data_IF_400094253594
#
_entry.id   IF_400094253594
#
_cell.length_a   1.000
_cell.length_b   1.000
_cell.length_c   1.000
_cell.angle_alpha   90.00
_cell.angle_beta   90.00
_cell.angle_gamma   90.00
#
_symmetry.space_group_name_H-M   'P 1'
#
loop_
_entity.id
_entity.type
_entity.pdbx_description
1 polymer ?
#
# COMPACT_ATOMS: atom_id res chain seq x y z
N UNK A 1 -1.86 2.32 -8.91
CA UNK A 1 -2.35 0.74 -9.27
C UNK A 1 -2.93 -0.30 -8.56
N UNK A 2 -3.05 -0.71 -7.75
CA UNK A 2 -4.29 -1.61 -6.81
C UNK A 2 -5.63 -0.72 -7.17
N UNK A 3 -6.03 0.35 -6.33
CA UNK A 3 -7.21 0.67 -6.63
C UNK A 3 -7.58 1.24 -8.16
N UNK A 4 -7.12 1.13 -9.21
CA UNK A 4 -7.61 1.18 -10.29
C UNK A 4 -7.65 0.13 -11.03
N UNK A 5 -7.49 -0.86 -10.83
CA UNK A 5 -7.66 -2.52 -11.07
C UNK A 5 -8.79 -2.85 -10.52
N UNK A 6 -8.85 -2.55 -9.29
CA UNK A 6 -10.31 -2.96 -8.68
C UNK A 6 -11.27 -1.93 -9.29
N UNK A 7 -11.19 -0.58 -9.43
CA UNK A 7 -12.11 -0.07 -10.45
C UNK A 7 -12.57 -0.19 -11.63
N UNK A 8 -11.37 -0.65 -12.16
CA UNK A 8 -11.71 -1.73 -13.53
C UNK A 8 -12.21 -3.26 -13.51
N UNK A 9 -12.00 -3.76 -12.32
CA UNK A 9 -13.13 -5.45 -12.39
C UNK A 9 -14.66 -4.30 -11.88
N UNK A 10 -14.80 -3.13 -10.79
CA UNK A 10 -16.18 -2.98 -10.64
C UNK A 10 -16.94 -2.68 -11.78
N UNK A 11 -16.12 -1.55 -12.96
CA UNK A 11 -16.59 -1.20 -13.97
C UNK A 11 -17.55 -2.16 -15.09
N UNK A 12 -17.02 -3.91 -14.71
CA UNK A 12 -17.60 -4.41 -15.15
C UNK A 12 -18.45 -5.73 -14.95
N UNK A 13 -18.92 -5.26 -13.71
CA UNK A 13 -19.64 -5.72 -12.50
C UNK A 13 -20.76 -4.70 -12.88
N UNK A 14 -20.85 -3.17 -12.68
CA UNK A 14 -22.02 -2.96 -13.28
C UNK A 14 -22.60 -2.56 -14.45
N UNK A 15 -21.56 -2.74 -15.20
CA UNK A 15 -22.00 -3.17 -16.93
C UNK A 15 -22.76 -4.24 -17.05
N UNK A 16 -22.78 -5.20 -16.11
CA UNK A 16 -23.24 -6.63 -16.30
C UNK A 16 -22.82 -7.51 -16.82
N UNK A 17 -21.42 -7.49 -17.37
CA UNK A 17 -20.07 -8.51 -18.10
C UNK A 17 -20.08 -9.12 -17.17
N UNK A 18 -20.33 -9.91 -15.71
CA UNK A 18 -19.89 -10.43 -14.73
C UNK A 18 -19.71 -11.95 -15.83
N UNK A 19 -18.70 -12.88 -15.75
CA UNK A 19 -18.47 -14.30 -16.22
C UNK A 19 -17.89 -13.98 -17.47
N UNK A 20 -17.75 -12.72 -18.13
CA UNK A 20 -16.62 -12.92 -19.00
C UNK A 20 -15.43 -12.88 -19.13
N UNK A 21 -14.84 -13.21 -19.96
CA UNK A 21 -13.21 -13.27 -20.34
C UNK A 21 -12.67 -12.42 -19.30
N UNK A 22 -13.68 -11.01 -19.68
CA UNK A 22 -12.68 -9.41 -19.60
C UNK A 22 -13.14 -9.71 -17.84
N UNK A 23 -14.15 -9.69 -17.75
CA UNK A 23 -14.52 -9.63 -16.49
C UNK A 23 -13.79 -10.70 -15.82
N UNK A 24 -13.21 -12.05 -15.72
CA UNK A 24 -12.31 -12.80 -15.62
C UNK A 24 -10.51 -11.82 -14.61
N UNK A 25 -10.30 -11.25 -16.55
CA UNK A 25 -9.04 -11.08 -16.52
C UNK A 25 -8.87 -9.79 -15.55
N UNK A 26 -10.09 -8.50 -15.38
CA UNK A 26 -10.08 -7.72 -14.40
C UNK A 26 -10.16 -8.21 -12.39
N UNK A 27 -10.74 -9.34 -12.49
CA UNK A 27 -10.53 -10.17 -11.02
C UNK A 27 -8.77 -10.46 -10.97
N UNK A 28 -8.25 -11.11 -11.47
CA UNK A 28 -6.69 -11.28 -11.33
C UNK A 28 -6.23 -9.87 -11.14
N UNK A 29 -6.49 -9.03 -12.10
CA UNK A 29 -5.96 -7.54 -11.95
C UNK A 29 -6.66 -7.09 -10.45
N UNK A 30 -6.99 -7.18 -10.00
CA UNK A 30 -7.74 -7.00 -8.97
C UNK A 30 -7.26 -7.12 -7.49
N UNK A 31 -7.23 -9.06 -7.97
CA UNK A 31 -6.10 -9.75 -7.04
C UNK A 31 -5.06 -9.94 -6.40
N UNK A 32 -4.10 -9.10 -7.68
CA UNK A 32 -3.04 -8.99 -7.44
C UNK A 32 -2.81 -7.30 -6.99
N UNK A 33 -3.66 -6.63 -7.05
CA UNK A 33 -3.77 -5.46 -6.79
C UNK A 33 -4.23 -5.45 -5.28
N UNK A 34 -4.72 -6.16 -4.93
CA UNK A 34 -5.64 -6.02 -3.12
C UNK A 34 -4.43 -5.87 -2.31
N UNK A 35 -2.77 -6.57 -2.32
CA UNK A 35 -2.26 -6.56 -1.27
C UNK A 35 -1.22 -5.05 -1.38
N UNK A 36 -1.27 -4.71 -2.79
CA UNK A 36 -0.76 -3.09 -3.12
C UNK A 36 -1.28 -1.87 -2.27
N UNK A 37 -2.39 -1.97 -2.60
CA UNK A 37 -3.23 -0.70 -1.97
C UNK A 37 -3.86 -0.90 -0.82
N UNK A 38 -4.17 -2.53 0.14
CA UNK A 38 -4.50 -2.46 1.49
C UNK A 38 -3.57 -2.88 2.24
N UNK A 39 -2.87 -3.72 1.61
CA UNK A 39 -1.77 -3.79 2.71
C UNK A 39 -0.08 -3.03 2.78
N UNK A 40 0.26 -2.85 1.25
CA UNK A 40 1.52 -2.33 1.55
C UNK A 40 1.29 -0.59 1.22
N UNK A 41 0.47 -0.15 0.76
CA UNK A 41 0.44 1.27 0.33
C UNK A 41 0.12 2.07 2.04
N UNK A 42 -0.84 1.51 3.20
CA UNK A 42 -0.84 2.02 4.34
C UNK A 42 -0.02 1.92 4.99
N UNK A 43 0.65 0.85 4.89
CA UNK A 43 2.05 0.39 6.13
C UNK A 43 3.34 1.11 6.33
N UNK A 44 3.52 1.25 4.55
CA UNK A 44 5.16 2.22 4.09
C UNK A 44 4.34 3.70 4.75
N UNK A 45 3.06 4.44 4.55
CA UNK A 45 3.34 5.60 5.53
C UNK A 45 3.34 5.49 6.35
N UNK A 46 3.04 4.72 7.18
CA UNK A 46 3.25 4.39 8.93
C UNK A 46 4.79 4.02 9.22
N UNK A 47 5.16 3.34 8.23
CA UNK A 47 6.66 2.41 8.77
C UNK A 47 7.77 4.46 8.40
N UNK A 48 7.40 5.15 7.27
CA UNK A 48 8.05 6.30 7.27
C UNK A 48 7.75 7.48 8.31
N UNK A 49 6.22 7.55 8.67
CA UNK A 49 6.68 8.56 9.88
C UNK A 49 6.86 8.21 11.22
N UNK A 50 6.81 7.00 11.57
CA UNK A 50 7.34 6.39 12.65
C UNK A 50 9.19 6.59 12.55
N UNK A 51 9.57 5.94 11.90
CA UNK A 51 10.99 5.97 11.47
C UNK A 51 11.74 7.44 11.80
N UNK A 52 10.72 8.44 11.02
CA UNK A 52 11.11 10.25 11.74
C UNK A 52 11.13 10.34 12.73
N UNK A 53 9.70 9.85 13.40
CA UNK A 53 9.82 10.40 14.71
C UNK A 53 10.51 9.33 15.60
N UNK A 54 10.67 8.36 15.81
CA UNK A 54 11.74 7.97 16.75
C UNK A 54 13.05 8.39 15.77
N UNK A 55 13.44 8.56 14.80
CA UNK A 55 14.83 9.10 14.74
C UNK A 55 14.73 10.61 15.53
N UNK A 56 13.85 11.18 15.25
CA UNK A 56 13.80 12.99 15.93
C UNK A 56 13.94 12.52 17.61
N UNK A 57 12.94 11.67 18.09
CA UNK A 57 13.33 11.38 19.70
C UNK A 57 14.40 10.69 20.32
N UNK A 58 15.44 9.85 19.50
CA UNK A 58 16.13 9.41 19.66
C UNK A 58 17.65 9.99 19.45
N UNK A 59 17.42 11.21 19.08
CA UNK A 59 18.87 12.02 18.41
C UNK A 59 19.85 12.34 19.72
N UNK A 60 19.23 12.76 20.81
CA UNK A 60 20.00 13.22 21.88
C UNK A 60 20.57 11.97 22.63
N UNK A 61 20.30 10.34 22.55
CA UNK A 61 20.85 9.60 23.31
C UNK A 61 22.06 8.91 21.82
N UNK A 62 22.10 9.34 20.93
CA UNK A 62 22.74 8.59 19.79
C UNK A 62 24.04 9.72 20.08
N UNK A 63 23.53 11.28 19.79
CA UNK A 63 24.52 12.25 20.16
C UNK A 63 25.26 12.36 21.38
N UNK A 64 24.69 12.06 22.55
CA UNK A 64 25.20 11.65 23.67
C UNK A 64 25.84 10.62 24.22
N UNK A 65 25.49 9.59 24.08
CA UNK A 65 25.56 8.08 24.69
C UNK A 65 26.80 7.28 23.21
N UNK A 66 26.61 7.67 22.10
CA UNK A 66 27.11 6.21 21.16
C UNK A 66 28.09 7.06 20.18
N UNK A 67 27.99 8.62 20.00
CA UNK A 67 28.93 9.24 19.27
C UNK A 67 30.04 9.84 20.51
N UNK A 68 30.96 9.16 20.88
CA UNK A 68 31.90 10.29 21.69
C UNK A 68 32.20 11.24 20.84
N UNK A 69 31.94 12.47 20.66
CA UNK A 69 32.66 13.80 19.93
C UNK A 69 34.04 13.49 20.57
#
# INVERSE_FOLDING_TARGET
GGAAMDNAKKLLEISGKKGTDAHKATVVGDTLGDPMKDTYAPSLHILIKLLNTLSLVFIPLFMIGLLPL
#
